data_IF_462006592996
#
_entry.id   IF_462006592996
#
_cell.length_a   1.000
_cell.length_b   1.000
_cell.length_c   1.000
_cell.angle_alpha   90.00
_cell.angle_beta   90.00
_cell.angle_gamma   90.00
#
_symmetry.space_group_name_H-M   'P 1'
#
loop_
_entity.id
_entity.type
_entity.pdbx_description
1 polymer ?
#
# COMPACT_ATOMS: atom_id res chain seq x y z
N UNK A 1 11.30 17.34 -3.41
CA UNK A 1 10.89 16.93 -2.74
C UNK A 1 8.99 15.78 -2.42
N UNK A 2 9.08 15.16 -2.41
CA UNK A 2 7.58 14.34 -2.70
C UNK A 2 6.90 13.78 -1.44
N UNK A 3 5.69 14.04 -1.52
CA UNK A 3 5.04 13.43 -0.51
C UNK A 3 4.80 12.18 -0.49
N UNK A 4 4.83 11.06 -0.35
CA UNK A 4 5.26 9.70 0.35
C UNK A 4 4.28 8.75 1.10
N UNK A 5 3.20 8.37 0.86
CA UNK A 5 1.89 7.09 1.94
C UNK A 5 2.45 5.88 1.66
N UNK A 6 2.84 5.56 2.71
CA UNK A 6 3.23 3.27 3.17
C UNK A 6 1.88 3.40 3.02
N UNK A 7 1.11 2.14 2.79
CA UNK A 7 -0.04 1.92 3.37
C UNK A 7 0.31 0.16 3.74
N UNK A 8 0.80 -0.47 4.39
CA UNK A 8 1.35 -1.76 5.41
C UNK A 8 0.26 -2.40 6.17
N UNK A 9 -0.37 -3.54 5.16
CA UNK A 9 -1.28 -4.17 5.39
C UNK A 9 -0.67 -5.79 6.57
N UNK A 10 0.13 -5.49 6.83
CA UNK A 10 0.81 -6.88 7.31
C UNK A 10 0.27 -6.46 8.99
N UNK A 11 -0.60 -7.34 9.52
CA UNK A 11 -0.85 -7.44 10.70
C UNK A 11 0.43 -7.84 11.51
N UNK A 12 1.54 -8.26 11.33
CA UNK A 12 2.80 -8.14 11.97
C UNK A 12 3.38 -7.12 11.58
N UNK A 13 3.48 -6.33 13.18
CA UNK A 13 4.20 -5.21 13.25
C UNK A 13 5.97 -5.22 12.82
N UNK A 14 6.54 -6.69 12.94
CA UNK A 14 8.06 -6.89 13.24
C UNK A 14 8.04 -7.82 12.62
N UNK A 15 7.22 -7.76 11.27
CA UNK A 15 7.40 -8.95 10.07
C UNK A 15 8.18 -8.94 8.76
N UNK A 16 8.62 -10.15 8.55
CA UNK A 16 9.11 -9.76 6.81
C UNK A 16 8.67 -8.03 6.23
N UNK A 17 7.19 -8.47 6.11
CA UNK A 17 6.75 -7.03 5.11
C UNK A 17 7.55 -5.78 5.81
N UNK A 18 6.76 -5.66 7.36
CA UNK A 18 7.46 -4.71 8.00
C UNK A 18 8.98 -4.32 7.94
N UNK A 19 9.89 -5.49 7.66
CA UNK A 19 11.41 -4.92 7.58
C UNK A 19 11.60 -4.40 6.31
N UNK A 20 11.03 -4.56 4.92
CA UNK A 20 10.99 -4.25 3.32
C UNK A 20 10.60 -3.07 3.57
N UNK A 21 9.45 -2.37 4.60
CA UNK A 21 8.81 -1.15 4.72
C UNK A 21 9.57 0.16 5.41
N UNK A 22 10.17 -0.43 6.41
CA UNK A 22 11.62 0.20 7.25
C UNK A 22 12.53 0.77 6.15
N UNK A 23 13.11 -0.43 5.24
CA UNK A 23 14.05 -0.30 4.13
C UNK A 23 14.10 0.61 3.22
N UNK A 24 13.00 0.28 2.58
CA UNK A 24 12.41 1.75 1.38
C UNK A 24 12.08 2.95 2.32
N UNK A 25 11.19 3.10 3.13
CA UNK A 25 11.35 4.00 4.22
C UNK A 25 12.75 5.10 4.53
N UNK A 26 13.35 4.37 4.86
CA UNK A 26 14.43 5.08 5.04
C UNK A 26 15.57 5.25 4.13
N UNK A 27 15.36 4.82 2.66
CA UNK A 27 15.87 4.99 1.81
C UNK A 27 15.10 6.17 1.21
N UNK A 28 13.90 6.35 1.05
CA UNK A 28 13.06 7.85 0.57
C UNK A 28 13.62 8.61 1.68
N UNK A 29 13.76 8.70 2.79
CA UNK A 29 13.89 9.64 3.72
C UNK A 29 15.78 10.34 3.83
N UNK A 30 16.20 9.12 3.28
CA UNK A 30 17.78 9.62 3.07
C UNK A 30 18.11 10.58 1.84
N UNK A 31 16.98 10.41 1.02
CA UNK A 31 16.89 11.59 -0.34
C UNK A 31 16.17 12.63 0.02
N UNK A 32 15.82 13.26 1.28
CA UNK A 32 14.83 14.28 1.84
C UNK A 32 13.37 14.05 1.30
N UNK A 33 12.61 12.80 1.34
CA UNK A 33 10.97 12.64 1.42
C UNK A 33 10.67 12.84 1.97
N UNK A 34 9.20 13.46 1.99
CA UNK A 34 8.31 13.45 3.67
C UNK A 34 7.51 11.84 3.43
N UNK A 35 7.73 10.76 3.81
CA UNK A 35 7.20 9.77 4.11
C UNK A 35 6.22 9.64 5.62
N UNK A 36 4.94 9.72 4.77
CA UNK A 36 3.58 9.07 6.41
C UNK A 36 3.61 7.45 6.44
N UNK A 37 3.67 6.79 7.15
CA UNK A 37 3.10 5.36 7.32
C UNK A 37 1.62 4.97 7.97
N UNK A 38 1.01 4.61 7.36
CA UNK A 38 -0.27 3.69 8.23
C UNK A 38 0.03 2.19 8.33
N UNK A 39 -0.40 1.90 9.18
CA UNK A 39 -0.22 0.43 9.61
C UNK A 39 -1.54 0.26 9.80
N UNK A 40 -2.06 -0.05 8.57
CA UNK A 40 -3.78 -0.78 8.23
C UNK A 40 -4.45 -1.44 8.60
N UNK A 41 -3.62 -2.66 9.34
CA UNK A 41 -3.54 -3.90 9.42
C UNK A 41 -4.28 -3.98 10.83
N UNK A 42 -3.81 -2.70 12.11
CA UNK A 42 -4.23 -2.05 13.53
C UNK A 42 -5.03 -1.31 13.30
N UNK A 43 -5.14 -0.50 12.29
CA UNK A 43 -6.23 0.84 11.90
C UNK A 43 -7.45 0.09 12.34
N UNK A 44 -8.79 1.15 12.53
CA UNK A 44 -10.03 1.01 12.64
C UNK A 44 -10.74 1.98 11.28
N UNK A 45 -10.88 0.61 10.25
CA UNK A 45 -11.10 0.92 8.94
C UNK A 45 -12.58 -0.39 8.82
N UNK A 46 -13.65 0.15 8.67
CA UNK A 46 -14.77 -0.22 8.42
C UNK A 46 -14.95 -0.98 6.61
N UNK A 47 -14.95 -1.84 6.69
CA UNK A 47 -15.53 -2.34 5.24
C UNK A 47 -16.46 -1.58 4.31
N UNK A 48 -15.97 -1.05 2.83
CA UNK A 48 -17.16 -0.30 2.30
C UNK A 48 -18.50 -0.88 2.26
N UNK A 49 -20.02 -0.51 2.58
CA UNK A 49 -21.30 -0.77 2.50
C UNK A 49 -21.57 -0.47 0.99
N UNK A 50 -21.61 -0.40 -0.04
CA UNK A 50 -21.71 0.29 -1.18
C UNK A 50 -23.28 0.89 -1.26
N UNK A 51 -23.14 1.95 0.18
CA UNK A 51 -24.07 2.48 0.39
C UNK A 51 -24.33 3.73 -0.27
N UNK A 52 -24.00 4.33 -0.91
CA UNK A 52 -23.33 5.16 -2.26
C UNK A 52 -23.63 6.64 -1.41
N UNK A 53 -23.83 6.20 -0.40
CA UNK A 53 -23.78 7.93 0.26
C UNK A 53 -22.54 8.73 -0.24
N UNK A 54 -21.84 8.86 -0.54
CA UNK A 54 -20.98 9.56 -0.73
C UNK A 54 -20.95 10.36 -2.37
N UNK A 55 -21.61 9.12 -2.92
CA UNK A 55 -22.11 10.01 -4.38
C UNK A 55 -23.15 10.14 -4.02
N UNK A 56 -23.74 10.15 -3.37
CA UNK A 56 -25.01 11.03 -3.65
C UNK A 56 -25.50 12.66 -4.09
N UNK A 57 -26.43 12.98 -5.01
CA UNK A 57 -26.72 14.00 -5.65
C UNK A 57 -26.73 14.94 -4.16
N UNK A 58 -26.13 16.30 -4.31
CA UNK A 58 -26.78 16.98 -2.96
C UNK A 58 -25.73 16.74 -2.05
N UNK A 59 -24.94 15.65 -1.78
CA UNK A 59 -24.59 15.56 -0.81
C UNK A 59 -23.30 16.00 -0.65
N UNK A 60 -22.37 15.83 0.74
CA UNK A 60 -21.13 17.13 1.30
C UNK A 60 -19.72 15.70 0.28
N UNK A 61 -20.33 14.74 -0.30
CA UNK A 61 -19.16 14.07 -1.17
C UNK A 61 -18.11 13.09 -0.14
N UNK A 62 -18.98 12.71 1.24
CA UNK A 62 -17.78 12.08 2.24
C UNK A 62 -18.43 10.85 2.24
N UNK A 63 -17.83 9.91 2.96
CA UNK A 63 -18.36 8.45 3.76
C UNK A 63 -19.38 8.71 5.15
N UNK A 64 -19.79 8.08 4.84
CA UNK A 64 -20.91 8.62 5.84
C UNK A 64 -19.94 7.58 7.76
N UNK A 65 -19.12 6.41 7.45
CA UNK A 65 -18.13 6.28 8.58
C UNK A 65 -17.10 7.27 8.78
N UNK A 66 -17.44 7.01 10.00
CA UNK A 66 -16.21 7.79 10.83
C UNK A 66 -15.16 6.65 11.16
N UNK A 67 -14.35 6.99 10.89
CA UNK A 67 -13.36 5.80 11.00
C UNK A 67 -11.74 6.22 11.05
N UNK A 68 -10.69 5.46 10.80
CA UNK A 68 -9.52 5.95 10.63
C UNK A 68 -9.43 6.32 8.88
N UNK A 69 -9.72 5.67 8.26
CA UNK A 69 -10.09 6.72 6.73
C UNK A 69 -10.03 7.94 6.42
N UNK A 70 -10.39 8.48 7.88
CA UNK A 70 -10.63 10.38 8.02
C UNK A 70 -8.91 10.59 7.99
N UNK A 71 -8.42 9.67 8.37
CA UNK A 71 -6.56 10.17 8.28
C UNK A 71 -5.78 9.53 7.00
N UNK A 72 -6.38 8.42 7.17
CA UNK A 72 -5.66 7.98 5.63
C UNK A 72 -5.89 8.31 4.43
N UNK A 73 -6.83 8.53 3.92
CA UNK A 73 -7.95 9.07 2.92
C UNK A 73 -7.52 10.45 2.39
N UNK A 74 -7.36 11.09 3.29
CA UNK A 74 -7.08 12.63 2.49
C UNK A 74 -5.00 12.78 2.43
N UNK A 75 -4.44 11.91 3.39
CA UNK A 75 -3.04 11.67 3.31
C UNK A 75 -2.36 11.29 1.63
N UNK A 76 -3.57 9.99 1.07
CA UNK A 76 -3.51 9.29 0.11
C UNK A 76 -3.99 10.23 -0.86
N UNK A 77 -4.86 11.11 -1.10
CA UNK A 77 -4.99 12.09 -2.19
C UNK A 77 -4.00 13.23 -2.29
N UNK A 78 -3.03 13.59 -0.98
CA UNK A 78 -2.65 14.63 -0.95
C UNK A 78 -0.80 13.93 -1.75
N UNK A 79 -0.79 12.23 -1.68
CA UNK A 79 0.55 12.22 -1.66
C UNK A 79 1.08 11.99 -3.55
N UNK A 80 2.34 12.18 -3.66
CA UNK A 80 2.92 12.08 -4.91
C UNK A 80 2.72 10.44 -5.42
N UNK A 81 3.26 9.83 -4.35
CA UNK A 81 3.85 8.30 -4.36
C UNK A 81 2.77 7.71 -3.14
N UNK A 82 2.78 6.35 -3.67
CA UNK A 82 1.64 5.41 -2.85
C UNK A 82 2.59 4.53 -2.76
N UNK A 83 2.94 3.55 -1.96
CA UNK A 83 3.20 2.44 -1.68
C UNK A 83 2.42 1.36 -0.73
N UNK A 84 2.47 0.06 -1.26
CA UNK A 84 1.47 -0.73 -0.77
C UNK A 84 2.61 -1.93 -0.23
N UNK A 85 1.97 -2.02 1.06
CA UNK A 85 3.31 -3.36 1.39
C UNK A 85 2.16 -4.49 2.15
N UNK A 86 2.46 -5.68 1.54
CA UNK A 86 1.41 -6.89 1.92
C UNK A 86 2.31 -7.87 2.20
N UNK A 87 1.62 -8.91 2.69
CA UNK A 87 2.08 -10.26 3.04
C UNK A 87 1.09 -10.77 1.97
N UNK A 88 1.81 -11.87 0.99
CA UNK A 88 0.62 -12.95 0.20
C UNK A 88 -0.30 -13.37 0.78
N UNK A 89 -1.67 -13.61 1.15
CA UNK A 89 -2.55 -13.59 2.02
C UNK A 89 -3.08 -14.70 1.03
N UNK A 90 -3.48 -16.05 0.37
CA UNK A 90 -4.26 -17.18 -0.38
C UNK A 90 -4.04 -16.28 -1.66
N UNK A 91 -2.86 -15.72 -2.18
CA UNK A 91 -2.75 -15.38 -3.57
C UNK A 91 -2.71 -13.58 -3.84
N UNK A 92 -3.18 -13.18 -2.31
CA UNK A 92 -3.92 -11.89 -2.57
C UNK A 92 -3.39 -11.39 -1.45
N UNK A 93 -3.30 -9.32 -1.54
CA UNK A 93 -3.59 -8.93 -0.38
C UNK A 93 -4.48 -9.08 0.78
N UNK A 94 -3.73 -8.64 2.25
CA UNK A 94 -4.21 -8.71 3.16
C UNK A 94 -5.81 -8.22 3.08
N UNK A 95 -6.41 -8.36 3.69
CA UNK A 95 -8.06 -8.03 3.91
C UNK A 95 -7.89 -6.67 4.59
N UNK A 96 -7.59 -6.28 5.18
CA UNK A 96 -7.31 -4.65 5.99
C UNK A 96 -6.43 -4.14 4.99
N UNK A 97 -5.71 -4.41 3.99
CA UNK A 97 -4.89 -3.49 2.92
C UNK A 97 -6.30 -3.50 2.10
N UNK A 98 -7.24 -4.29 1.47
CA UNK A 98 -8.05 -4.49 0.65
C UNK A 98 -9.03 -3.10 0.95
N UNK A 99 -9.73 -3.37 2.50
CA UNK A 99 -10.63 -2.68 3.10
C UNK A 99 -10.53 -1.21 3.03
N UNK A 100 -9.07 -1.00 3.29
CA UNK A 100 -8.40 0.93 2.32
C UNK A 100 -8.61 1.21 1.24
N UNK A 101 -7.96 0.31 0.22
CA UNK A 101 -8.28 0.50 -1.12
C UNK A 101 -10.02 0.44 -1.32
N UNK A 102 -10.85 -0.36 -0.93
CA UNK A 102 -12.16 -0.36 -1.57
C UNK A 102 -12.59 1.33 -1.01
N UNK A 103 -12.16 1.73 -0.03
CA UNK A 103 -12.67 3.01 0.39
C UNK A 103 -12.19 3.72 -0.20
N UNK A 104 -11.51 4.21 -1.19
CA UNK A 104 -10.92 4.88 -1.90
C UNK A 104 -11.94 5.22 -2.71
N UNK A 105 -12.97 4.58 -2.94
CA UNK A 105 -14.28 5.06 -3.30
C UNK A 105 -14.85 6.10 -3.20
N UNK A 106 -14.85 6.79 -1.91
CA UNK A 106 -15.32 8.30 -1.30
C UNK A 106 -14.67 9.09 -1.77
N UNK A 107 -13.57 9.04 -2.05
CA UNK A 107 -13.11 10.11 -2.69
C UNK A 107 -13.28 10.62 -4.26
N UNK A 108 -13.77 9.56 -5.01
CA UNK A 108 -13.85 9.83 -6.28
C UNK A 108 -13.60 10.31 -7.03
N UNK A 109 -13.13 11.17 -8.17
CA UNK A 109 -11.90 12.10 -8.85
C UNK A 109 -10.35 12.68 -8.00
N UNK A 110 -10.59 13.09 -6.99
CA UNK A 110 -9.64 13.29 -5.94
C UNK A 110 -8.57 12.59 -5.98
N UNK A 111 -9.10 11.08 -6.23
CA UNK A 111 -7.77 9.71 -5.59
C UNK A 111 -7.46 9.61 -7.13
N UNK A 112 -8.22 10.02 -8.55
CA UNK A 112 -7.70 9.70 -9.72
C UNK A 112 -6.33 10.99 -9.69
N UNK A 113 -5.87 11.85 -9.06
CA UNK A 113 -4.62 12.23 -9.50
C UNK A 113 -3.25 11.54 -9.24
N UNK A 114 -2.88 11.52 -10.58
CA UNK A 114 -1.69 10.76 -11.24
C UNK A 114 -0.94 10.68 -10.24
N UNK A 115 -0.13 9.34 -9.61
CA UNK A 115 0.47 8.84 -8.55
C UNK A 115 1.63 8.04 -8.61
N UNK A 116 3.12 8.13 -8.35
CA UNK A 116 3.87 6.94 -8.77
C UNK A 116 3.36 5.46 -7.46
N UNK A 117 3.95 4.03 -8.12
CA UNK A 117 3.58 3.42 -7.04
C UNK A 117 4.18 2.42 -6.60
N UNK A 118 4.35 2.17 -5.48
CA UNK A 118 5.49 0.83 -5.62
C UNK A 118 5.03 -0.42 -4.45
N UNK A 119 5.51 -1.30 -4.66
CA UNK A 119 4.87 -2.46 -4.23
C UNK A 119 6.00 -3.71 -3.52
N UNK A 120 5.47 -4.01 -2.41
CA UNK A 120 6.48 -4.48 -0.87
C UNK A 120 5.80 -5.60 -0.91
N UNK A 121 5.62 -7.01 -1.75
CA UNK A 121 5.27 -7.74 -1.03
C UNK A 121 6.07 -9.18 -0.79
N UNK A 122 5.14 -9.80 0.52
CA UNK A 122 6.30 -11.13 0.49
C UNK A 122 5.39 -12.16 1.22
N UNK A 123 6.17 -13.48 1.31
CA UNK A 123 5.18 -14.64 0.95
C UNK A 123 6.32 -15.86 1.94
N UNK A 124 5.41 -16.89 2.35
CA UNK A 124 6.62 -17.89 2.25
C UNK A 124 7.17 -18.84 1.77
N UNK A 125 5.57 -19.00 0.74
CA UNK A 125 5.99 -19.96 -0.60
C UNK A 125 7.40 -19.65 -1.17
N UNK A 126 8.09 -20.50 -2.14
CA UNK A 126 9.63 -20.07 -2.53
C UNK A 126 8.89 -19.84 -4.05
N UNK A 127 8.01 -20.04 -4.41
CA UNK A 127 7.98 -19.69 -5.99
C UNK A 127 7.16 -18.51 -6.17
N UNK A 128 8.09 -17.52 -6.76
CA UNK A 128 7.77 -15.95 -7.46
C UNK A 128 6.58 -15.88 -7.95
N UNK A 129 6.08 -16.93 -8.70
CA UNK A 129 4.56 -16.93 -9.84
C UNK A 129 3.29 -16.73 -8.68
N UNK A 130 3.83 -16.96 -7.43
CA UNK A 130 2.67 -16.77 -6.00
C UNK A 130 1.99 -15.41 -6.01
N UNK A 131 2.64 -14.21 -7.02
CA UNK A 131 2.43 -13.11 -6.82
C UNK A 131 1.64 -12.38 -8.24
N UNK A 132 1.60 -13.57 -9.17
CA UNK A 132 1.38 -12.84 -10.25
C UNK A 132 -0.40 -12.33 -10.16
N UNK A 133 -1.14 -13.22 -9.20
CA UNK A 133 -2.82 -12.49 -8.88
C UNK A 133 -3.06 -11.16 -8.33
N UNK A 134 -1.82 -11.05 -7.43
CA UNK A 134 -2.10 -9.61 -6.53
C UNK A 134 -1.43 -8.62 -7.40
N UNK A 135 -0.34 -9.08 -7.90
CA UNK A 135 0.55 -8.23 -9.18
C UNK A 135 -0.95 -7.70 -9.73
N UNK A 136 -1.94 -8.13 -10.50
CA UNK A 136 -2.27 -8.05 -11.67
C UNK A 136 -3.71 -6.76 -10.55
N UNK A 137 -4.34 -7.53 -9.77
CA UNK A 137 -4.83 -6.51 -8.59
C UNK A 137 -4.22 -5.33 -8.53
N UNK A 138 -3.16 -5.06 -8.13
CA UNK A 138 -2.54 -3.76 -8.15
C UNK A 138 -2.38 -2.82 -9.57
N UNK A 139 -2.14 -3.79 -10.62
CA UNK A 139 -2.48 -3.37 -11.76
C UNK A 139 -3.54 -2.76 -12.29
N UNK A 140 -4.47 -3.68 -12.13
CA UNK A 140 -6.07 -2.94 -12.26
C UNK A 140 -6.10 -1.90 -11.63
N UNK A 141 -6.06 -1.91 -10.42
CA UNK A 141 -6.86 -0.58 -9.91
C UNK A 141 -5.92 0.62 -10.25
N UNK A 142 -4.15 0.29 -10.40
CA UNK A 142 -3.52 1.63 -10.96
C UNK A 142 -4.21 1.75 -11.81
N UNK A 143 -4.29 0.88 -13.07
CA UNK A 143 -4.88 1.46 -14.37
C UNK A 143 -6.49 2.64 -14.49
N UNK A 144 -7.12 2.04 -13.19
CA UNK A 144 -8.50 2.47 -13.14
C UNK A 144 -8.41 3.88 -12.52
N UNK A 145 -7.03 3.96 -11.58
CA UNK A 145 -7.14 5.20 -11.20
C UNK A 145 -5.79 6.52 -11.32
N UNK A 146 -5.78 5.60 -12.84
CA UNK A 146 -4.14 6.84 -13.67
C UNK A 146 -3.10 7.07 -12.73
N UNK A 147 -2.47 5.42 -11.79
CA UNK A 147 -1.52 5.65 -11.14
C UNK A 147 -0.69 4.78 -12.03
N UNK A 148 0.71 4.80 -11.57
CA UNK A 148 1.65 4.27 -12.50
C UNK A 148 3.15 3.17 -11.87
N UNK A 149 3.15 2.03 -11.68
CA UNK A 149 3.55 1.31 -11.16
C UNK A 149 5.31 1.86 -11.92
N UNK A 150 6.23 1.89 -10.82
CA UNK A 150 7.37 2.12 -10.90
C UNK A 150 8.39 1.23 -9.81
N UNK A 151 7.91 0.50 -9.60
CA UNK A 151 9.02 -0.46 -8.70
C UNK A 151 7.92 -1.93 -7.94
N UNK A 152 9.13 -2.91 -8.20
CA UNK A 152 8.12 -3.93 -7.10
C UNK A 152 9.07 -4.66 -6.72
N UNK A 153 9.22 -5.14 -5.05
CA UNK A 153 9.68 -6.14 -4.45
C UNK A 153 9.24 -7.04 -4.22
N UNK A 154 9.47 -8.64 -4.65
CA UNK A 154 8.60 -9.71 -4.52
C UNK A 154 9.44 -10.57 -3.74
N UNK A 155 9.66 -10.69 -2.56
CA UNK A 155 10.37 -11.77 -1.65
C UNK A 155 10.00 -12.95 -1.37
N UNK A 156 9.78 -13.69 -1.93
CA UNK A 156 9.14 -15.49 -2.29
C UNK A 156 10.67 -15.68 -0.91
N UNK A 157 9.62 -16.99 -0.44
CA UNK A 157 10.13 -17.83 0.47
C UNK A 157 10.54 -17.11 1.50
N UNK A 158 10.07 -15.84 1.83
CA UNK A 158 10.52 -15.11 3.34
C UNK A 158 9.29 -15.38 3.91
N UNK A 159 9.37 -16.29 5.13
CA UNK A 159 8.26 -16.77 6.26
C UNK A 159 8.68 -15.57 7.21
N UNK A 160 9.95 -15.61 7.25
CA UNK A 160 10.39 -15.09 8.40
C UNK A 160 11.52 -13.84 8.10
N UNK A 161 11.76 -12.72 9.08
CA UNK A 161 12.61 -11.72 8.74
C UNK A 161 13.88 -12.23 8.96
N UNK A 162 14.48 -13.40 9.34
CA UNK A 162 15.55 -13.84 9.29
C UNK A 162 15.93 -14.64 7.26
N UNK A 163 14.92 -15.16 7.30
CA UNK A 163 15.25 -15.41 6.07
C UNK A 163 15.35 -14.18 4.98
N UNK A 164 14.53 -13.12 5.01
CA UNK A 164 14.58 -12.16 4.25
C UNK A 164 16.02 -11.53 4.00
N UNK A 165 16.68 -11.74 5.46
CA UNK A 165 18.41 -11.08 5.73
C UNK A 165 18.85 -11.87 4.87
N UNK A 166 18.89 -13.38 4.21
CA UNK A 166 19.64 -13.72 3.75
C UNK A 166 19.18 -13.85 1.55
N UNK A 167 18.68 -12.27 1.85
CA UNK A 167 18.16 -12.45 0.45
C UNK A 167 18.71 -10.71 0.14
N UNK A 168 18.44 -10.22 -1.13
CA UNK A 168 19.09 -8.82 -1.63
C UNK A 168 17.50 -7.91 -1.13
N UNK A 169 16.51 -8.50 -0.92
CA UNK A 169 15.23 -7.70 -1.15
C UNK A 169 15.18 -6.44 -0.50
N UNK A 170 15.60 -6.46 0.75
CA UNK A 170 15.96 -5.17 2.46
C UNK A 170 16.82 -4.05 1.35
N UNK A 171 17.89 -4.01 0.77
CA UNK A 171 18.83 -3.78 0.02
C UNK A 171 18.03 -3.02 -1.05
N UNK A 172 17.73 -4.09 -2.20
CA UNK A 172 16.30 -3.55 -3.02
C UNK A 172 15.46 -2.46 -2.71
N UNK A 173 14.76 -2.56 -1.67
CA UNK A 173 13.66 -2.00 -1.11
C UNK A 173 14.28 -0.43 -0.93
N UNK A 174 15.53 -0.40 -0.05
CA UNK A 174 16.24 0.91 0.65
C UNK A 174 16.33 1.83 -0.66
N UNK A 175 17.43 0.80 -1.72
CA UNK A 175 17.70 1.49 -2.95
C UNK A 175 16.52 2.25 -3.99
N UNK A 176 15.13 1.04 -3.94
CA UNK A 176 14.41 1.41 -4.53
C UNK A 176 13.70 2.79 -3.41
N UNK A 177 13.30 2.78 -2.40
CA UNK A 177 13.30 4.31 -1.66
C UNK A 177 14.25 5.49 -2.43
N UNK A 178 15.47 5.14 -2.19
CA UNK A 178 16.47 6.45 -2.96
C UNK A 178 15.80 6.79 -4.59
N UNK A 179 15.22 6.13 -5.13
CA UNK A 179 15.34 6.60 -6.56
C UNK A 179 13.57 7.28 -6.60
N UNK A 180 12.84 7.50 -5.71
CA UNK A 180 11.49 7.88 -5.40
C UNK A 180 11.86 9.57 -6.00
#
# INVERSE_FOLDING_TARGET
>A
MKKVVILAGSPHLNGTTAALVEHMLYGAQAVGHKVERFNVATMKVGSCKACMACHKPGGDGKCVQRDDMDKIGPAVVAADVVIFATPLYYFDMTSQLKTVIDRFFSYGESMKKPKEVYLLLACGGPDAKSFAPVTGVFEGICAYLGWTIKGKVLASGCMTPGDLEKTPHCMTAYEMGQKI
#
